data_IF_092409958069
#
_entry.id   IF_092409958069
#
_cell.length_a   1.000
_cell.length_b   1.000
_cell.length_c   1.000
_cell.angle_alpha   90.00
_cell.angle_beta   90.00
_cell.angle_gamma   90.00
#
_symmetry.space_group_name_H-M   'P 1'
#
loop_
_entity.id
_entity.type
_entity.pdbx_description
1 polymer ?
#
# COMPACT_ATOMS: atom_id res chain seq x y z
N UNK A 1 -41.55 -37.27 -33.31
CA UNK A 1 -41.04 -37.83 -32.28
C UNK A 1 -39.86 -36.83 -32.25
N UNK A 2 -39.96 -36.03 -31.02
CA UNK A 2 -39.17 -34.81 -30.97
C UNK A 2 -37.64 -35.35 -29.95
N UNK A 3 -37.19 -34.13 -30.39
CA UNK A 3 -35.55 -33.70 -29.44
C UNK A 3 -34.29 -34.18 -30.37
N UNK A 4 -33.24 -33.36 -30.30
CA UNK A 4 -33.41 -31.92 -29.88
C UNK A 4 -32.27 -31.41 -29.83
N UNK A 5 -32.42 -29.61 -30.26
CA UNK A 5 -31.35 -28.85 -30.32
C UNK A 5 -30.18 -28.48 -29.12
N UNK A 6 -29.49 -28.83 -29.02
CA UNK A 6 -28.03 -28.91 -28.11
C UNK A 6 -27.54 -27.11 -28.29
N UNK A 7 -28.68 -26.32 -27.37
CA UNK A 7 -27.42 -25.13 -27.14
C UNK A 7 -26.66 -25.75 -26.49
N UNK A 8 -25.09 -25.25 -27.14
CA UNK A 8 -23.85 -25.48 -26.07
C UNK A 8 -23.84 -23.67 -25.39
N UNK A 9 -23.88 -24.20 -24.08
CA UNK A 9 -24.07 -22.89 -23.13
C UNK A 9 -22.62 -22.13 -23.41
N UNK A 10 -22.49 -21.29 -24.33
CA UNK A 10 -21.81 -20.16 -23.83
C UNK A 10 -21.70 -19.35 -22.61
N UNK A 11 -20.39 -19.91 -22.14
CA UNK A 11 -19.83 -19.56 -20.26
C UNK A 11 -19.86 -17.72 -20.63
N UNK A 12 -20.24 -17.30 -19.25
CA UNK A 12 -20.31 -15.76 -19.40
C UNK A 12 -18.87 -15.33 -19.47
N UNK A 13 -18.60 -14.33 -20.63
CA UNK A 13 -17.52 -13.63 -20.52
C UNK A 13 -17.57 -13.04 -19.27
N UNK A 14 -16.41 -12.90 -18.39
CA UNK A 14 -16.55 -12.48 -17.27
C UNK A 14 -15.73 -11.25 -17.75
N UNK A 15 -16.48 -10.02 -17.97
CA UNK A 15 -15.34 -9.10 -17.80
C UNK A 15 -15.16 -8.54 -16.20
N UNK A 16 -13.80 -8.48 -15.65
CA UNK A 16 -13.52 -8.75 -14.61
C UNK A 16 -13.02 -7.10 -14.53
N UNK A 17 -13.93 -6.45 -13.57
CA UNK A 17 -14.29 -5.18 -13.26
C UNK A 17 -12.57 -5.12 -13.06
N UNK A 18 -11.92 -3.69 -12.73
CA UNK A 18 -10.87 -3.48 -11.74
C UNK A 18 -11.48 -2.88 -10.64
N UNK A 19 -12.35 -3.35 -10.23
CA UNK A 19 -13.31 -3.37 -9.00
C UNK A 19 -13.16 -5.20 -8.21
N UNK A 20 -13.23 -5.40 -9.02
CA UNK A 20 -13.72 -7.02 -8.62
C UNK A 20 -12.36 -7.76 -8.42
N UNK A 21 -11.11 -7.02 -9.17
CA UNK A 21 -9.77 -7.70 -9.35
C UNK A 21 -9.17 -6.93 -7.54
N UNK A 22 -9.45 -5.54 -7.60
CA UNK A 22 -9.01 -5.00 -6.05
C UNK A 22 -10.12 -5.78 -5.07
N UNK A 23 -11.29 -6.26 -4.98
CA UNK A 23 -11.56 -7.06 -4.11
C UNK A 23 -11.16 -8.72 -3.88
N UNK A 24 -10.47 -8.80 -4.66
CA UNK A 24 -10.06 -10.56 -4.80
C UNK A 24 -8.72 -10.28 -3.86
N UNK A 25 -7.73 -8.98 -4.47
CA UNK A 25 -6.33 -8.57 -3.59
C UNK A 25 -7.11 -8.34 -2.52
N UNK A 26 -7.68 -7.54 -2.21
CA UNK A 26 -7.76 -7.46 -0.72
C UNK A 26 -8.44 -8.23 0.15
N UNK A 27 -9.67 -8.83 -0.51
CA UNK A 27 -9.41 -10.69 0.54
C UNK A 27 -8.71 -11.45 0.18
N UNK A 28 -7.44 -11.02 -0.59
CA UNK A 28 -5.75 -12.39 -0.06
C UNK A 28 -5.11 -11.57 0.56
N UNK A 29 -5.20 -10.65 1.24
CA UNK A 29 -4.27 -9.56 2.25
C UNK A 29 -4.90 -10.24 3.52
N UNK A 30 -4.19 -11.24 3.98
CA UNK A 30 -4.42 -11.49 5.33
C UNK A 30 -4.57 -10.67 6.64
N UNK A 31 -5.14 -10.83 8.31
CA UNK A 31 -4.96 -10.10 8.84
C UNK A 31 -3.88 -9.98 9.88
N UNK A 32 -2.88 -10.76 9.37
CA UNK A 32 -1.87 -10.61 10.24
C UNK A 32 -0.86 -9.96 9.09
N UNK A 33 -1.11 -9.66 7.72
CA UNK A 33 -0.08 -9.13 6.90
C UNK A 33 -0.67 -7.39 6.80
N UNK A 34 -2.25 -7.31 7.16
CA UNK A 34 -2.50 -6.22 7.64
C UNK A 34 -2.15 -5.51 8.94
N UNK A 35 -1.97 -5.93 9.87
CA UNK A 35 -1.05 -6.11 11.14
C UNK A 35 0.29 -5.39 11.05
N UNK A 36 0.93 -6.25 9.77
CA UNK A 36 2.72 -6.31 10.27
C UNK A 36 2.85 -4.64 9.04
N UNK A 37 1.93 -4.41 8.24
CA UNK A 37 1.54 -3.45 7.26
C UNK A 37 1.34 -1.88 8.44
N UNK A 38 0.65 -1.81 9.25
CA UNK A 38 0.47 -0.88 10.32
C UNK A 38 1.52 -0.56 11.23
N UNK A 39 2.18 -1.55 11.70
CA UNK A 39 3.44 -2.01 12.00
C UNK A 39 4.33 -1.18 11.14
N UNK A 40 4.41 -1.16 10.49
CA UNK A 40 5.92 -0.65 9.01
C UNK A 40 5.15 0.30 9.30
N UNK A 41 3.99 1.27 8.46
CA UNK A 41 3.45 2.70 8.80
C UNK A 41 3.53 3.35 9.96
N UNK A 42 3.31 2.74 11.05
CA UNK A 42 3.56 3.47 12.60
C UNK A 42 5.41 3.88 12.71
N UNK A 43 5.98 2.76 12.54
CA UNK A 43 7.67 2.90 11.99
C UNK A 43 7.98 4.04 11.35
N UNK A 44 7.36 4.84 10.54
CA UNK A 44 7.48 5.42 9.47
C UNK A 44 7.39 6.98 10.12
N UNK A 45 6.10 6.78 10.30
CA UNK A 45 5.46 7.89 11.38
C UNK A 45 6.13 8.59 12.66
N UNK A 46 6.92 7.55 13.30
CA UNK A 46 7.59 7.38 14.20
C UNK A 46 8.72 8.36 14.32
N UNK A 47 9.59 8.15 12.84
CA UNK A 47 10.57 8.54 11.94
C UNK A 47 10.70 10.33 12.03
N UNK A 48 9.63 10.33 11.36
CA UNK A 48 9.15 11.85 10.90
C UNK A 48 8.52 12.22 12.55
N UNK A 49 8.19 12.03 13.02
CA UNK A 49 7.88 12.79 14.46
C UNK A 49 9.72 12.95 15.40
N UNK A 50 10.47 11.79 15.57
CA UNK A 50 11.45 12.06 16.20
C UNK A 50 12.51 12.62 15.70
N UNK A 51 12.31 12.04 13.97
CA UNK A 51 14.08 12.57 13.52
C UNK A 51 13.91 13.83 12.32
N UNK A 52 12.97 13.74 11.10
CA UNK A 52 12.21 14.64 10.79
C UNK A 52 12.46 15.96 11.26
N UNK A 53 11.77 15.86 12.76
CA UNK A 53 10.96 17.26 13.15
C UNK A 53 12.53 18.04 13.85
N UNK A 54 13.83 16.79 13.83
CA UNK A 54 14.86 17.70 14.27
C UNK A 54 14.93 18.56 13.48
N UNK A 55 15.04 18.39 12.20
CA UNK A 55 15.67 19.41 10.77
C UNK A 55 14.61 20.25 10.08
N UNK A 56 13.48 19.68 10.47
CA UNK A 56 12.24 20.52 9.63
C UNK A 56 10.72 20.39 10.55
N UNK A 57 10.55 22.42 10.77
CA UNK A 57 9.84 22.41 12.02
C UNK A 57 8.46 21.94 11.31
N UNK A 58 7.85 21.60 10.05
CA UNK A 58 6.23 21.70 9.27
C UNK A 58 6.44 20.37 8.76
N UNK A 59 6.68 19.28 10.27
CA UNK A 59 6.46 17.64 10.10
C UNK A 59 5.09 17.50 9.97
N UNK A 60 4.17 18.63 10.15
CA UNK A 60 2.71 18.31 10.56
C UNK A 60 2.20 18.11 8.82
N UNK A 61 2.38 18.30 7.96
CA UNK A 61 2.45 18.37 6.39
C UNK A 61 2.36 16.84 5.79
N UNK A 62 3.32 16.07 6.69
CA UNK A 62 3.46 14.51 5.81
C UNK A 62 2.34 13.46 6.73
N UNK A 63 1.11 14.36 7.69
CA UNK A 63 0.29 13.65 8.29
C UNK A 63 -1.20 13.71 7.33
N UNK A 64 -2.18 12.93 6.70
CA UNK A 64 -3.54 13.39 6.99
C UNK A 64 -4.81 13.40 7.80
N UNK A 65 -5.78 13.73 8.03
CA UNK A 65 -7.21 13.83 8.93
C UNK A 65 -7.03 13.10 9.82
N UNK A 66 -6.64 12.34 9.39
CA UNK A 66 -6.63 10.71 9.93
C UNK A 66 -5.61 10.08 11.12
N UNK A 67 -4.64 11.18 10.97
CA UNK A 67 -3.41 11.11 11.56
C UNK A 67 -1.83 10.17 10.57
N UNK A 68 -2.85 9.72 9.48
CA UNK A 68 -1.87 8.69 8.56
C UNK A 68 -0.94 9.21 7.65
N UNK A 69 -0.23 8.63 6.52
CA UNK A 69 0.57 9.33 5.89
C UNK A 69 0.22 10.40 4.99
N UNK A 70 -0.12 11.29 4.95
CA UNK A 70 -0.08 12.15 3.42
C UNK A 70 0.39 11.93 2.61
N UNK A 71 0.42 10.87 1.59
CA UNK A 71 0.78 10.17 0.22
C UNK A 71 1.04 11.65 -0.46
N UNK A 72 0.71 13.07 -0.97
CA UNK A 72 1.09 13.89 -1.63
C UNK A 72 2.37 14.54 -0.97
N UNK A 73 2.45 14.37 0.35
CA UNK A 73 3.69 15.19 0.97
C UNK A 73 4.82 14.49 0.85
N UNK A 74 4.74 13.11 1.37
CA UNK A 74 5.71 12.05 1.57
C UNK A 74 5.24 10.92 0.30
N UNK A 75 6.49 11.65 -0.71
CA UNK A 75 7.04 11.74 -1.52
C UNK A 75 7.35 10.19 -1.98
N UNK A 76 8.26 9.18 -3.04
CA UNK A 76 9.38 8.54 -2.88
C UNK A 76 10.38 8.60 -2.60
N UNK A 77 10.58 10.02 -2.97
CA UNK A 77 12.42 10.42 -2.22
C UNK A 77 11.92 10.53 -0.86
N UNK A 78 11.17 11.35 0.31
CA UNK A 78 11.13 10.98 1.79
C UNK A 78 11.43 9.67 2.23
N UNK A 79 10.51 8.56 1.36
CA UNK A 79 10.44 7.50 1.74
C UNK A 79 11.98 6.60 1.65
N UNK A 80 12.98 7.22 1.10
CA UNK A 80 14.21 6.59 0.40
C UNK A 80 15.13 6.92 1.72
N UNK A 81 15.02 8.57 1.74
CA UNK A 81 15.52 9.02 3.31
C UNK A 81 15.14 8.47 4.42
N UNK A 82 14.30 7.82 4.42
CA UNK A 82 13.38 6.83 5.67
C UNK A 82 14.57 5.44 6.03
N UNK A 83 14.66 5.03 4.06
CA UNK A 83 15.36 3.77 3.99
C UNK A 83 16.45 3.77 4.02
N UNK A 84 16.99 5.10 3.98
CA UNK A 84 18.90 5.29 4.43
C UNK A 84 18.54 5.21 6.16
N UNK A 85 17.63 6.13 6.23
CA UNK A 85 17.65 6.33 8.17
C UNK A 85 17.87 4.61 8.77
N UNK A 86 16.85 4.30 8.27
CA UNK A 86 16.70 2.72 8.42
C UNK A 86 17.79 1.41 8.13
N UNK A 87 18.32 1.54 7.36
CA UNK A 87 19.23 0.62 6.44
C UNK A 87 20.33 0.09 7.50
N UNK A 88 20.74 1.14 8.85
CA UNK A 88 21.66 0.52 9.73
C UNK A 88 21.23 0.30 11.05
N UNK A 89 19.85 0.18 10.86
CA UNK A 89 19.41 -0.73 12.29
C UNK A 89 18.45 -1.96 11.86
N UNK A 90 18.42 -2.01 10.61
CA UNK A 90 17.45 -3.45 10.07
C UNK A 90 18.07 -4.42 8.82
N UNK A 91 17.68 -5.33 8.54
CA UNK A 91 18.19 -5.86 7.46
C UNK A 91 17.05 -5.85 6.32
N UNK A 92 17.70 -5.97 5.04
CA UNK A 92 16.83 -5.66 3.88
C UNK A 92 15.20 -6.34 3.81
N UNK A 93 15.11 -7.33 4.62
CA UNK A 93 14.08 -7.87 4.57
C UNK A 93 13.04 -7.36 5.27
N UNK A 94 13.36 -6.46 6.19
CA UNK A 94 12.52 -4.98 6.51
C UNK A 94 12.25 -4.38 6.10
N UNK A 95 13.15 -3.81 5.21
CA UNK A 95 13.19 -2.35 4.12
C UNK A 95 12.39 -2.94 3.16
N UNK A 96 12.56 -4.08 2.83
CA UNK A 96 11.23 -4.17 1.79
C UNK A 96 9.51 -4.83 2.39
N UNK A 97 9.79 -4.63 3.57
CA UNK A 97 8.39 -4.79 4.52
C UNK A 97 7.93 -3.33 4.42
N UNK A 98 8.66 -2.42 4.10
CA UNK A 98 7.82 -0.80 4.69
C UNK A 98 7.67 -0.50 3.36
N UNK A 99 8.58 -1.68 2.26
CA UNK A 99 8.17 -0.47 0.48
C UNK A 99 6.59 -1.13 0.40
N UNK A 100 6.25 -2.35 0.90
CA UNK A 100 5.39 -3.08 0.65
C UNK A 100 3.64 -2.52 1.09
N UNK A 101 4.38 -1.95 2.64
CA UNK A 101 3.21 -1.39 3.41
C UNK A 101 2.83 0.18 2.94
N UNK A 102 4.06 1.11 2.36
CA UNK A 102 3.46 1.52 1.64
C UNK A 102 2.72 1.93 0.20
N UNK A 103 3.47 0.43 -0.65
CA UNK A 103 2.56 0.25 -1.98
C UNK A 103 0.75 -0.26 -1.41
N UNK A 104 0.59 -0.61 -0.55
CA UNK A 104 -0.35 -1.20 -0.09
C UNK A 104 -1.08 -0.31 0.63
N UNK A 105 -0.92 1.25 1.16
CA UNK A 105 -1.58 2.48 1.91
C UNK A 105 -1.70 2.89 0.22
N UNK A 106 -1.46 3.45 -1.22
CA UNK A 106 -1.54 3.68 -2.20
C UNK A 106 -2.38 3.04 -2.63
N UNK A 107 -2.47 1.95 -2.60
CA UNK A 107 -3.69 0.75 -3.23
C UNK A 107 -5.07 1.01 -2.41
N UNK A 108 -4.54 0.89 -1.12
CA UNK A 108 -6.30 1.07 0.37
C UNK A 108 -6.73 2.58 -0.25
N UNK A 109 -5.86 3.82 -0.60
CA UNK A 109 -6.35 5.10 -0.74
C UNK A 109 -6.67 5.22 -2.46
N UNK A 110 -6.82 4.36 -3.03
CA UNK A 110 -7.01 4.13 -4.56
C UNK A 110 -6.34 5.12 -5.71
N UNK A 111 -4.93 5.63 -4.59
CA UNK A 111 -4.25 6.73 -5.24
C UNK A 111 -3.00 5.78 -6.60
N UNK A 112 -2.78 6.60 -7.13
CA UNK A 112 -1.79 5.93 -8.52
C UNK A 112 -0.31 5.86 -8.02
N UNK A 113 0.34 4.62 -8.06
CA UNK A 113 1.56 4.18 -7.97
C UNK A 113 2.54 5.41 -8.39
N UNK A 114 3.42 5.65 -7.88
CA UNK A 114 4.34 6.35 -8.40
C UNK A 114 5.38 5.50 -9.01
N UNK A 115 6.07 5.76 -9.97
CA UNK A 115 7.07 4.44 -10.89
C UNK A 115 8.00 3.86 -10.35
N UNK A 116 8.68 4.89 -9.07
CA UNK A 116 9.67 4.79 -8.00
C UNK A 116 9.34 3.29 -7.48
N UNK A 117 7.92 2.89 -6.73
CA UNK A 117 7.74 1.81 -5.78
C UNK A 117 7.95 0.35 -6.55
#
# INVERSE_FOLDING_TARGET
>A
MSDGSSQSARAPAHSSSRADVEAIRDACVTKQTRGKYKSSLNGIKMWIRNEVAKVDENTARFFDADDDLNLTEFTPSVFEQFLVYKSSYVKTATLSGYRSAIKDLYRVKRLALPPEY
#
